data_IF_105164588321
#
_entry.id   IF_105164588321
#
_cell.length_a   1.000
_cell.length_b   1.000
_cell.length_c   1.000
_cell.angle_alpha   90.00
_cell.angle_beta   90.00
_cell.angle_gamma   90.00
#
_symmetry.space_group_name_H-M   'P 1'
#
loop_
_entity.id
_entity.type
_entity.pdbx_description
1 polymer ?
#
# COMPACT_ATOMS: atom_id res chain seq x y z
N UNK A 1 15.39 17.06 -13.85
CA UNK A 1 16.00 15.74 -13.64
C UNK A 1 14.72 14.77 -13.20
N UNK A 2 14.73 13.33 -13.86
CA UNK A 2 13.67 12.87 -12.96
C UNK A 2 13.72 12.06 -11.48
N UNK A 3 12.60 12.11 -10.99
CA UNK A 3 13.21 11.84 -9.23
C UNK A 3 13.51 10.39 -9.27
N UNK A 4 12.93 9.66 -10.17
CA UNK A 4 13.49 8.05 -9.95
C UNK A 4 15.30 7.99 -9.63
N UNK A 5 15.80 9.13 -10.99
CA UNK A 5 17.08 8.71 -11.37
C UNK A 5 17.90 9.23 -10.31
N UNK A 6 17.11 10.52 -9.07
CA UNK A 6 17.61 11.50 -8.69
C UNK A 6 18.00 10.33 -7.35
N UNK A 7 17.17 9.45 -7.20
CA UNK A 7 16.93 7.98 -5.76
C UNK A 7 18.02 6.94 -6.21
N UNK A 8 17.98 6.96 -7.22
CA UNK A 8 19.08 5.84 -7.65
C UNK A 8 20.65 6.28 -7.83
N UNK A 9 20.66 7.80 -8.35
CA UNK A 9 22.14 8.01 -8.53
C UNK A 9 22.79 8.54 -6.81
N UNK A 10 22.07 8.78 -6.16
CA UNK A 10 22.22 9.36 -5.13
C UNK A 10 22.37 7.99 -3.76
N UNK A 11 22.07 6.67 -4.22
CA UNK A 11 21.91 5.49 -3.82
C UNK A 11 22.84 4.69 -4.32
N UNK A 12 23.84 5.05 -5.46
CA UNK A 12 24.58 4.26 -6.24
C UNK A 12 25.27 2.98 -5.21
N UNK A 13 26.14 3.64 -4.25
CA UNK A 13 26.94 2.48 -3.32
C UNK A 13 25.89 1.52 -2.80
N UNK A 14 24.57 2.08 -2.67
CA UNK A 14 23.66 0.74 -1.90
C UNK A 14 23.23 -0.18 -2.70
N UNK A 15 22.14 0.77 -4.19
CA UNK A 15 21.72 -0.28 -4.96
C UNK A 15 22.41 -1.78 -5.57
N UNK A 16 23.33 -2.22 -5.79
CA UNK A 16 24.02 -3.24 -6.30
C UNK A 16 24.13 -4.00 -5.14
N UNK A 17 23.93 -3.86 -3.78
CA UNK A 17 23.58 -5.39 -2.70
C UNK A 17 22.80 -4.69 -2.16
N UNK A 18 21.57 -4.02 -2.28
CA UNK A 18 20.56 -3.72 -1.81
C UNK A 18 19.54 -5.19 -3.06
N UNK A 19 19.98 -4.94 -4.31
CA UNK A 19 19.16 -5.47 -5.30
C UNK A 19 19.26 -7.16 -5.40
N UNK A 20 20.85 -7.37 -5.30
CA UNK A 20 21.49 -8.51 -4.93
C UNK A 20 20.66 -9.26 -3.93
N UNK A 21 20.47 -8.89 -2.76
CA UNK A 21 19.95 -9.03 -1.60
C UNK A 21 18.16 -9.42 -1.72
N UNK A 22 17.81 -8.45 -2.29
CA UNK A 22 16.42 -8.24 -2.92
C UNK A 22 16.25 -9.82 -3.35
N UNK A 23 17.00 -10.01 -4.59
CA UNK A 23 16.82 -11.15 -5.25
C UNK A 23 17.20 -12.38 -4.96
N UNK A 24 17.88 -12.57 -3.90
CA UNK A 24 17.97 -13.68 -3.25
C UNK A 24 17.16 -13.73 -2.23
N UNK A 25 16.34 -13.22 -1.66
CA UNK A 25 15.35 -13.22 -0.88
C UNK A 25 14.06 -13.83 -1.53
N UNK A 26 13.75 -12.96 -2.89
CA UNK A 26 12.40 -13.15 -3.58
C UNK A 26 13.06 -14.72 -4.43
N UNK A 27 13.57 -14.98 -4.77
CA UNK A 27 14.21 -16.72 -5.18
C UNK A 27 14.23 -17.76 -4.31
N UNK A 28 14.11 -17.59 -2.64
CA UNK A 28 14.35 -18.23 -1.29
C UNK A 28 13.60 -17.80 -0.41
N UNK A 29 11.90 -17.48 -0.41
CA UNK A 29 10.86 -17.02 -0.14
C UNK A 29 11.07 -17.24 1.49
N UNK A 30 10.55 -18.84 0.80
CA UNK A 30 10.43 -20.01 2.36
C UNK A 30 11.79 -20.16 3.75
N UNK A 31 12.84 -19.19 3.32
CA UNK A 31 14.23 -19.66 4.19
C UNK A 31 14.10 -18.35 4.48
N UNK A 32 13.68 -17.23 4.78
CA UNK A 32 13.60 -16.20 4.98
C UNK A 32 12.33 -16.16 5.94
N UNK A 33 12.33 -15.66 7.53
CA UNK A 33 11.36 -14.89 8.49
C UNK A 33 10.85 -14.06 7.53
N UNK A 34 9.33 -13.55 7.31
CA UNK A 34 8.61 -12.68 6.73
C UNK A 34 9.29 -10.84 6.91
N UNK A 35 8.93 -11.14 7.67
CA UNK A 35 9.99 -9.60 9.42
C UNK A 35 10.91 -9.04 8.36
N UNK A 36 12.35 -9.92 8.10
CA UNK A 36 13.39 -10.08 7.34
C UNK A 36 13.13 -9.76 6.28
N UNK A 37 12.70 -10.17 5.27
CA UNK A 37 12.73 -9.72 4.04
C UNK A 37 11.88 -8.29 3.69
N UNK A 38 10.76 -8.26 4.56
CA UNK A 38 10.17 -6.90 4.99
C UNK A 38 10.73 -5.72 5.31
N UNK A 39 11.82 -5.72 6.51
CA UNK A 39 12.77 -4.54 6.65
C UNK A 39 13.59 -4.12 5.88
N UNK A 40 14.06 -5.94 4.87
CA UNK A 40 15.03 -5.36 3.78
C UNK A 40 14.40 -4.12 2.58
N UNK A 41 12.89 -4.45 2.17
CA UNK A 41 12.05 -3.61 1.71
C UNK A 41 12.16 -2.51 2.10
N UNK A 42 12.17 -2.22 3.19
CA UNK A 42 11.87 -0.81 3.77
C UNK A 42 12.89 -0.07 3.72
N UNK A 43 14.35 -0.74 4.39
CA UNK A 43 15.59 -0.11 4.02
C UNK A 43 15.67 0.29 2.71
N UNK A 44 15.54 0.27 1.43
CA UNK A 44 15.43 0.54 0.16
C UNK A 44 14.72 1.27 0.51
N UNK A 45 13.46 1.16 0.68
CA UNK A 45 12.19 2.35 0.14
C UNK A 45 12.51 3.72 1.16
N UNK A 46 13.36 3.41 2.21
CA UNK A 46 13.53 4.87 3.22
C UNK A 46 14.64 5.43 2.50
N UNK A 47 15.36 4.61 1.81
CA UNK A 47 17.02 5.58 1.22
C UNK A 47 16.05 5.96 -0.43
N UNK A 48 15.77 5.49 -1.03
CA UNK A 48 14.72 5.89 -2.06
C UNK A 48 13.74 7.52 -1.76
N UNK A 49 13.30 7.24 -0.70
CA UNK A 49 12.55 8.49 -0.15
C UNK A 49 13.45 9.45 0.36
N UNK A 50 14.25 9.22 1.08
CA UNK A 50 15.48 10.49 1.14
C UNK A 50 16.21 10.94 0.16
N UNK A 51 16.78 10.19 -0.63
CA UNK A 51 17.54 9.99 -2.22
C UNK A 51 16.85 10.88 -2.30
N UNK A 52 15.32 10.68 -2.76
CA UNK A 52 14.38 11.47 -3.97
C UNK A 52 13.92 12.82 -3.56
N UNK A 53 14.43 13.40 -2.24
CA UNK A 53 14.19 14.74 -1.52
C UNK A 53 12.52 14.55 -0.83
N UNK A 54 11.89 13.61 -0.75
CA UNK A 54 10.87 13.49 -0.23
C UNK A 54 10.95 13.58 1.39
N UNK A 55 9.78 14.31 1.76
CA UNK A 55 9.58 14.91 2.98
C UNK A 55 8.32 13.83 3.41
N UNK A 56 7.89 12.98 3.79
CA UNK A 56 6.97 12.32 4.85
C UNK A 56 6.41 12.06 6.39
N UNK A 57 5.58 13.39 5.95
CA UNK A 57 4.67 13.32 7.54
C UNK A 57 3.61 12.10 7.39
N UNK A 58 4.52 11.03 8.89
CA UNK A 58 3.62 10.05 8.75
C UNK A 58 2.48 10.32 10.24
N UNK A 59 1.15 9.76 10.26
CA UNK A 59 0.55 9.43 11.75
C UNK A 59 -0.49 8.49 12.25
N UNK A 60 -0.84 8.00 13.27
CA UNK A 60 -1.71 7.17 13.57
C UNK A 60 -1.20 5.98 13.55
N UNK A 61 0.80 5.36 13.41
CA UNK A 61 1.14 4.21 13.41
C UNK A 61 0.86 3.37 14.26
N UNK A 62 0.22 3.97 15.40
CA UNK A 62 -0.31 3.52 16.23
C UNK A 62 -1.48 2.38 16.07
N UNK A 63 -2.13 3.18 15.31
CA UNK A 63 -3.36 2.64 14.68
C UNK A 63 -3.04 0.88 14.43
N UNK A 64 -2.36 0.91 13.66
CA UNK A 64 -1.62 -0.77 13.08
C UNK A 64 -2.26 -1.80 14.22
N UNK A 65 -2.73 -2.79 13.93
CA UNK A 65 -2.95 -3.70 14.89
C UNK A 65 -1.78 -4.57 15.07
N UNK A 66 -1.24 -4.92 16.04
CA UNK A 66 0.14 -5.49 16.35
C UNK A 66 0.19 -6.84 15.76
N UNK A 67 -0.77 -7.23 16.01
CA UNK A 67 -0.98 -8.90 15.65
C UNK A 67 -2.53 -9.58 15.11
N UNK A 68 -2.51 -10.05 14.79
CA UNK A 68 -3.41 -11.03 13.76
C UNK A 68 -3.40 -10.60 11.98
N UNK A 69 -4.31 -10.83 11.91
CA UNK A 69 -4.57 -10.15 9.76
C UNK A 69 -5.58 -8.77 9.96
N UNK A 70 -4.93 -8.13 9.07
CA UNK A 70 -6.24 -7.02 8.98
C UNK A 70 -5.89 -6.24 7.46
N UNK A 71 -6.62 -5.37 7.45
CA UNK A 71 -6.82 -5.20 5.62
C UNK A 71 -6.51 -3.41 5.82
N UNK A 72 -5.41 -3.16 5.15
CA UNK A 72 -5.40 -1.83 4.72
C UNK A 72 -6.30 -1.21 3.24
N UNK A 73 -7.09 -0.42 3.49
CA UNK A 73 -7.56 0.32 2.83
C UNK A 73 -7.25 2.29 2.18
N UNK A 74 -6.70 2.62 1.12
CA UNK A 74 -6.54 3.54 0.90
C UNK A 74 -7.07 4.24 -0.20
N UNK A 75 -7.19 5.68 -0.32
CA UNK A 75 -7.04 6.42 -1.73
C UNK A 75 -6.13 6.33 -2.55
N UNK A 76 -6.01 5.94 -3.57
CA UNK A 76 -4.77 5.69 -4.95
C UNK A 76 -4.78 7.18 -5.62
N UNK A 77 -3.77 7.80 -5.70
CA UNK A 77 -3.27 9.13 -6.30
C UNK A 77 -2.26 9.04 -7.40
N UNK A 78 -1.05 7.94 -7.06
CA UNK A 78 0.05 8.00 -8.05
C UNK A 78 0.66 6.69 -7.60
N UNK A 79 1.56 6.70 -8.78
CA UNK A 79 2.76 5.33 -8.40
C UNK A 79 3.65 4.92 -6.96
N UNK A 80 3.39 6.14 -6.29
CA UNK A 80 4.24 6.32 -5.29
C UNK A 80 3.47 5.61 -3.96
N UNK A 81 1.96 6.11 -3.96
CA UNK A 81 1.06 5.44 -2.86
C UNK A 81 1.66 4.29 -1.93
N UNK A 82 1.55 3.05 -2.93
CA UNK A 82 2.21 2.02 -2.49
C UNK A 82 3.37 2.11 -1.25
N UNK A 83 4.32 2.62 -2.25
CA UNK A 83 6.01 2.64 -1.34
C UNK A 83 5.57 3.59 -0.31
N UNK A 84 5.01 4.56 -0.23
CA UNK A 84 5.02 5.17 1.03
C UNK A 84 4.48 4.51 2.19
N UNK A 85 3.27 3.74 1.96
CA UNK A 85 2.85 2.92 2.64
C UNK A 85 3.81 1.50 3.03
N UNK A 86 4.33 0.94 2.16
CA UNK A 86 5.30 0.10 2.40
C UNK A 86 6.12 0.55 3.25
N UNK A 87 7.04 1.95 2.90
CA UNK A 87 8.25 2.40 3.86
C UNK A 87 8.01 2.55 5.51
N UNK A 88 6.34 2.72 5.36
CA UNK A 88 6.23 3.34 7.03
C UNK A 88 5.26 2.63 7.61
N UNK A 89 4.75 1.37 7.35
CA UNK A 89 4.20 0.57 7.67
C UNK A 89 4.26 -0.42 8.92
N UNK A 90 4.52 -0.44 10.04
CA UNK A 90 5.64 -1.41 11.08
C UNK A 90 5.36 -2.99 10.75
N UNK A 91 4.58 -3.75 10.10
CA UNK A 91 3.91 -4.66 10.03
C UNK A 91 3.94 -5.53 8.99
N UNK A 92 4.98 -6.37 7.84
CA UNK A 92 4.59 -6.99 6.60
C UNK A 92 3.38 -7.20 6.33
N UNK A 93 3.16 -5.90 4.93
CA UNK A 93 2.09 -6.19 4.36
C UNK A 93 2.36 -7.02 2.66
N UNK A 94 1.10 -7.24 2.24
CA UNK A 94 1.10 -7.98 0.81
C UNK A 94 -0.28 -6.62 0.46
N UNK A 95 0.41 -6.78 -1.17
CA UNK A 95 -0.62 -5.77 -1.90
C UNK A 95 -1.53 -6.65 -2.82
N UNK A 96 -2.22 -6.16 -3.37
CA UNK A 96 -2.70 -6.62 -4.97
C UNK A 96 -2.78 -5.53 -6.17
N UNK A 97 -1.41 -6.13 -6.80
CA UNK A 97 -1.44 -5.18 -7.96
C UNK A 97 -2.05 -5.42 -9.43
N UNK A 98 -2.02 -4.51 -10.15
CA UNK A 98 -2.21 -4.58 -11.36
C UNK A 98 -1.55 -5.89 -12.15
N UNK A 99 -1.89 -6.71 -12.98
CA UNK A 99 -0.68 -7.67 -13.59
C UNK A 99 0.14 -7.06 -14.37
N UNK A 100 0.01 -6.05 -15.02
CA UNK A 100 1.22 -5.27 -15.63
C UNK A 100 2.35 -5.09 -14.87
N UNK A 101 1.87 -4.92 -13.48
CA UNK A 101 3.16 -3.94 -13.01
C UNK A 101 3.91 -5.67 -11.91
N UNK A 102 3.26 -6.19 -11.82
CA UNK A 102 3.95 -7.64 -11.25
C UNK A 102 5.01 -8.22 -12.26
N UNK A 103 4.70 -8.18 -13.17
CA UNK A 103 6.65 -8.51 -13.99
C UNK A 103 7.26 -7.40 -13.98
N UNK A 104 7.56 -6.20 -13.44
CA UNK A 104 8.49 -4.82 -13.52
C UNK A 104 9.44 -5.92 -12.69
N UNK A 105 10.62 -5.70 -13.05
CA UNK A 105 11.78 -6.03 -12.05
C UNK A 105 11.47 -4.81 -10.97
N UNK A 106 12.22 -5.10 -9.86
CA UNK A 106 12.13 -4.88 -8.52
C UNK A 106 10.41 -4.94 -8.13
N UNK A 107 9.63 -4.53 -8.47
CA UNK A 107 8.43 -4.63 -8.33
C UNK A 107 7.82 -5.77 -8.40
N UNK A 108 8.40 -6.94 -8.96
CA UNK A 108 8.47 -8.77 -8.69
C UNK A 108 8.91 -8.90 -7.95
N UNK A 109 10.32 -8.81 -7.55
CA UNK A 109 10.98 -9.26 -6.18
C UNK A 109 9.89 -8.94 -4.77
N UNK A 110 9.97 -7.82 -4.70
CA UNK A 110 8.77 -7.11 -3.64
C UNK A 110 7.37 -8.04 -3.48
N UNK A 111 7.22 -8.08 -4.49
CA UNK A 111 5.97 -8.69 -4.84
C UNK A 111 5.93 -9.83 -4.35
N UNK A 112 6.49 -10.77 -4.66
CA UNK A 112 7.00 -12.37 -4.27
C UNK A 112 7.69 -12.10 -2.68
N UNK A 113 8.51 -11.29 -2.07
CA UNK A 113 8.81 -11.31 -0.60
C UNK A 113 7.98 -10.67 0.12
N UNK A 114 6.81 -10.48 -0.16
CA UNK A 114 5.50 -9.88 0.47
C UNK A 114 4.11 -10.46 0.30
N UNK A 115 4.25 -11.43 -0.85
CA UNK A 115 2.85 -12.73 -1.20
C UNK A 115 2.25 -11.52 -1.54
N UNK A 116 2.40 -10.56 -2.54
CA UNK A 116 1.10 -9.85 -3.33
C UNK A 116 1.21 -10.36 -4.34
N UNK A 117 -0.55 -10.59 -4.24
CA UNK A 117 -0.96 -10.98 -5.92
C UNK A 117 -1.06 -10.03 -6.92
N UNK A 118 -1.21 -10.37 -7.96
CA UNK A 118 -1.15 -10.24 -9.27
C UNK A 118 -3.21 -10.15 -9.52
N UNK A 119 -3.43 -8.94 -10.38
CA UNK A 119 -4.98 -8.88 -10.30
C UNK A 119 -5.33 -8.41 -11.83
N UNK A 120 -5.91 -9.01 -12.56
CA UNK A 120 -6.04 -8.47 -13.70
C UNK A 120 -8.27 -8.17 -13.71
N UNK A 121 -8.37 -7.01 -13.86
CA UNK A 121 -9.23 -6.39 -13.34
C UNK A 121 -10.05 -6.25 -14.67
N UNK A 122 -10.26 -7.00 -15.63
CA UNK A 122 -10.79 -6.90 -17.14
C UNK A 122 -11.40 -8.73 -16.68
N UNK A 123 -10.39 -9.59 -16.31
CA UNK A 123 -11.03 -11.04 -15.47
C UNK A 123 -12.08 -11.13 -14.19
N UNK A 124 -12.93 -11.06 -14.40
CA UNK A 124 -13.73 -11.24 -13.07
C UNK A 124 -13.58 -12.34 -12.18
N UNK A 125 -13.63 -13.66 -12.67
CA UNK A 125 -12.76 -15.06 -12.10
C UNK A 125 -12.15 -14.81 -11.58
N UNK A 126 -10.69 -14.42 -12.00
CA UNK A 126 -9.07 -13.93 -11.83
C UNK A 126 -9.43 -12.98 -10.25
N UNK A 127 -10.33 -12.36 -10.27
CA UNK A 127 -10.38 -10.92 -9.46
C UNK A 127 -10.78 -11.81 -8.39
N UNK A 128 -12.14 -12.71 -8.62
CA UNK A 128 -12.49 -13.27 -7.43
C UNK A 128 -11.77 -13.98 -6.63
N UNK A 129 -10.66 -14.96 -7.70
CA UNK A 129 -9.77 -16.19 -6.94
C UNK A 129 -8.85 -15.08 -6.10
N UNK A 130 -8.32 -14.14 -6.49
CA UNK A 130 -7.53 -13.26 -5.45
C UNK A 130 -8.32 -12.65 -4.54
N UNK A 131 -9.27 -12.35 -4.88
CA UNK A 131 -9.92 -11.84 -3.27
C UNK A 131 -10.57 -12.81 -2.33
N UNK A 132 -10.39 -14.33 -2.69
CA UNK A 132 -10.43 -15.12 -2.21
C UNK A 132 -8.95 -15.60 -1.13
N UNK A 133 -7.91 -15.86 -1.87
CA UNK A 133 -6.78 -15.74 -1.59
C UNK A 133 -5.98 -14.95 -0.52
N UNK A 134 -6.17 -13.62 -0.46
CA UNK A 134 -6.08 -12.57 0.12
C UNK A 134 -7.18 -12.62 1.69
N UNK A 135 -8.58 -13.50 1.50
CA UNK A 135 -9.34 -13.28 1.99
C UNK A 135 -8.29 -14.67 3.55
N UNK A 136 -8.15 -15.37 2.29
CA UNK A 136 -7.16 -16.62 3.07
C UNK A 136 -6.08 -16.33 3.83
N UNK A 137 -4.83 -15.33 3.28
CA UNK A 137 -3.78 -14.97 3.91
C UNK A 137 -4.20 -14.06 5.36
N UNK A 138 -5.12 -13.22 4.73
CA UNK A 138 -5.56 -12.38 6.25
C UNK A 138 -6.32 -13.71 7.53
N UNK A 139 -7.26 -14.45 7.07
CA UNK A 139 -7.59 -15.50 8.07
C UNK A 139 -6.56 -16.03 8.77
N UNK A 140 -5.36 -16.47 7.98
CA UNK A 140 -3.97 -16.67 8.22
C UNK A 140 -3.14 -16.04 9.65
N UNK A 141 -3.31 -14.64 9.75
CA UNK A 141 -2.87 -13.02 10.70
C UNK A 141 -1.32 -12.55 9.45
N UNK A 142 -2.08 -12.43 8.24
CA UNK A 142 -1.84 -11.83 7.63
C UNK A 142 -2.28 -10.00 6.85
N UNK A 143 -1.64 -9.11 6.87
CA UNK A 143 -1.98 -8.09 6.30
C UNK A 143 -2.19 -7.79 4.80
N UNK A 144 -2.94 -6.93 4.54
CA UNK A 144 -2.90 -6.67 2.55
C UNK A 144 -3.30 -5.30 2.05
N UNK A 145 -3.39 -4.64 1.32
CA UNK A 145 -3.64 -3.65 0.93
C UNK A 145 -4.21 -3.56 0.07
N UNK A 146 -5.58 -3.23 0.20
CA UNK A 146 -6.01 -2.66 -1.86
C UNK A 146 -6.48 -1.10 -1.31
N UNK A 147 -6.25 -0.96 -2.83
CA UNK A 147 -7.04 0.17 -3.52
C UNK A 147 -7.98 -0.12 -3.71
N UNK A 148 -9.10 0.84 -2.83
CA UNK A 148 -10.22 0.43 -3.74
C UNK A 148 -10.79 1.11 -5.04
N UNK A 149 -10.56 1.84 -5.08
CA UNK A 149 -10.93 2.95 -6.12
C UNK A 149 -10.20 2.13 -7.32
N UNK A 150 -9.95 1.05 -7.46
CA UNK A 150 -9.52 0.27 -8.79
C UNK A 150 -8.38 1.11 -9.57
N UNK A 151 -8.24 2.07 -9.85
CA UNK A 151 -7.32 2.91 -10.81
C UNK A 151 -6.69 3.89 -9.54
N UNK A 152 -5.92 4.80 -10.20
CA UNK A 152 -5.49 6.04 -9.76
C UNK A 152 -6.26 7.21 -10.30
N UNK A 153 -7.04 7.94 -9.21
CA UNK A 153 -7.53 9.10 -9.52
C UNK A 153 -6.93 10.18 -10.33
N UNK A 154 -6.06 10.45 -10.58
CA UNK A 154 -5.21 10.82 -11.04
C UNK A 154 -5.74 12.77 -11.45
N UNK A 155 -6.16 12.63 -10.15
CA UNK A 155 -7.16 14.28 -10.03
C UNK A 155 -6.40 14.74 -8.59
N UNK A 156 -5.20 14.61 -8.57
CA UNK A 156 -4.64 15.23 -7.14
C UNK A 156 -5.38 14.37 -6.08
N UNK A 157 -5.61 15.22 -4.66
CA UNK A 157 -6.45 14.50 -3.45
C UNK A 157 -7.71 13.86 -3.55
N UNK A 158 -8.48 14.35 -4.83
CA UNK A 158 -9.76 13.76 -5.32
C UNK A 158 -9.74 12.10 -5.14
N UNK A 159 -10.82 11.51 -4.34
CA UNK A 159 -10.93 10.30 -4.21
C UNK A 159 -12.08 9.88 -5.57
N UNK A 160 -11.61 8.43 -6.07
CA UNK A 160 -12.61 8.22 -7.07
C UNK A 160 -13.67 6.71 -6.33
N UNK A 161 -15.15 6.67 -7.02
CA UNK A 161 -15.53 5.52 -5.81
C UNK A 161 -14.88 4.37 -5.47
N UNK A 162 -15.27 4.15 -4.50
CA UNK A 162 -14.65 2.70 -3.81
C UNK A 162 -15.70 1.66 -4.23
N UNK A 163 -14.62 0.74 -4.90
CA UNK A 163 -15.69 -0.83 -5.49
C UNK A 163 -16.21 -1.69 -4.10
N UNK A 164 -17.06 -2.06 -4.30
CA UNK A 164 -17.23 -3.22 -2.37
C UNK A 164 -17.15 -4.45 -2.62
N UNK A 165 -16.59 -4.80 -4.05
CA UNK A 165 -15.97 -5.60 -4.36
C UNK A 165 -14.84 -6.06 -3.56
N UNK A 166 -14.29 -5.30 -3.18
CA UNK A 166 -12.71 -5.48 -2.99
C UNK A 166 -13.05 -5.48 -1.14
N UNK A 167 -13.85 -5.00 -0.74
CA UNK A 167 -14.18 -5.36 0.87
C UNK A 167 -14.87 -6.74 1.04
N UNK A 168 -14.98 -7.27 0.35
CA UNK A 168 -15.31 -8.67 0.44
C UNK A 168 -13.79 -9.66 1.27
N UNK A 169 -12.81 -9.21 0.89
CA UNK A 169 -11.68 -9.77 1.90
C UNK A 169 -11.93 -9.47 3.46
N UNK A 170 -12.40 -8.09 3.66
CA UNK A 170 -12.39 -7.48 5.25
C UNK A 170 -14.00 -8.57 6.27
N UNK A 171 -14.99 -8.34 5.25
CA UNK A 171 -16.49 -8.83 5.21
C UNK A 171 -16.22 -10.22 5.60
N UNK A 172 -15.66 -11.51 4.74
CA UNK A 172 -15.13 -12.77 5.21
C UNK A 172 -14.53 -13.25 5.95
N UNK A 173 -13.56 -11.83 6.26
CA UNK A 173 -12.13 -12.21 7.07
C UNK A 173 -12.79 -12.54 8.60
N UNK A 174 -13.64 -11.37 8.85
CA UNK A 174 -14.12 -10.58 9.96
C UNK A 174 -12.72 -9.71 10.58
N UNK A 175 -11.58 -9.11 9.94
CA UNK A 175 -10.53 -8.65 10.31
C UNK A 175 -10.71 -6.81 10.34
N UNK A 176 -10.14 -6.55 11.33
CA UNK A 176 -9.76 -4.84 11.29
C UNK A 176 -9.48 -4.34 9.84
N UNK A 177 -10.17 -3.37 9.42
CA UNK A 177 -9.85 -2.27 8.49
C UNK A 177 -9.11 -1.34 9.00
N UNK A 178 -7.74 -0.90 8.44
CA UNK A 178 -7.10 0.23 8.95
C UNK A 178 -7.13 1.67 7.74
N UNK A 179 -7.81 2.18 8.02
CA UNK A 179 -8.03 3.04 6.35
C UNK A 179 -7.16 4.09 6.58
N UNK A 180 -6.44 4.52 5.17
CA UNK A 180 -5.50 5.33 5.54
C UNK A 180 -5.73 6.56 4.23
N UNK A 181 -5.33 7.89 4.80
CA UNK A 181 -5.67 8.55 4.09
C UNK A 181 -3.88 9.17 3.43
N UNK A 182 -3.79 9.61 2.25
CA UNK A 182 -3.16 9.84 0.88
C UNK A 182 -3.30 11.17 0.98
N UNK A 183 -2.38 12.17 0.92
CA UNK A 183 -2.11 13.38 0.12
C UNK A 183 -0.75 13.80 -0.02
N UNK A 184 -1.30 14.08 -1.32
CA UNK A 184 0.39 14.52 -2.15
C UNK A 184 0.74 14.13 -2.74
N UNK A 185 0.92 12.62 -2.49
CA UNK A 185 1.80 11.52 -3.00
C UNK A 185 1.78 11.28 -4.60
N UNK A 186 0.87 11.89 -5.39
CA UNK A 186 1.02 11.80 -6.73
C UNK A 186 2.58 12.79 -7.24
N UNK A 187 2.37 13.80 -6.06
CA UNK A 187 3.63 14.65 -6.56
C UNK A 187 5.32 14.35 -6.68
N UNK A 188 5.22 13.04 -6.39
CA UNK A 188 6.57 12.44 -5.81
C UNK A 188 6.65 11.69 -7.54
N UNK A 189 6.35 10.57 -7.98
CA UNK A 189 6.84 9.81 -9.27
C UNK A 189 5.54 10.54 -10.38
N UNK A 190 4.43 10.96 -10.04
CA UNK A 190 3.68 10.99 -11.60
C UNK A 190 3.61 12.58 -11.84
N UNK A 191 4.53 13.66 -11.21
CA UNK A 191 5.03 14.87 -11.21
C UNK A 191 6.45 14.91 -12.01
N UNK A 192 6.84 15.69 -13.04
CA UNK A 192 8.08 16.25 -13.20
C UNK A 192 9.31 16.67 -12.63
N UNK A 193 10.44 16.16 -12.14
CA UNK A 193 11.60 17.40 -10.89
C UNK A 193 11.85 16.22 -10.19
N UNK A 194 12.81 16.85 -9.18
CA UNK A 194 13.41 16.34 -8.30
C UNK A 194 13.68 17.25 -7.46
N UNK A 195 12.75 18.49 -7.36
CA UNK A 195 12.57 19.36 -6.08
C UNK A 195 12.09 18.93 -4.58
N UNK A 196 12.34 19.34 -3.59
CA UNK A 196 11.70 18.95 -2.50
C UNK A 196 10.21 18.99 -3.05
N UNK A 197 9.54 17.22 -1.94
CA UNK A 197 8.24 17.58 -1.64
C UNK A 197 7.92 16.78 -0.82
N UNK A 198 6.62 17.20 0.14
CA UNK A 198 6.40 17.09 1.30
C UNK A 198 4.84 15.93 1.21
N UNK A 199 4.48 15.15 1.69
CA UNK A 199 3.45 14.05 1.31
C UNK A 199 3.25 13.76 2.76
N UNK A 200 1.94 12.94 2.60
CA UNK A 200 1.47 12.82 4.26
C UNK A 200 0.69 11.08 3.90
N UNK A 201 0.98 10.66 5.10
CA UNK A 201 0.29 9.13 5.37
C UNK A 201 -0.41 9.36 6.61
N UNK A 202 -1.15 8.80 6.40
CA UNK A 202 -2.22 9.33 8.20
C UNK A 202 -2.99 7.80 7.91
N UNK A 203 -2.58 7.15 9.25
CA UNK A 203 -3.24 5.51 9.52
C UNK A 203 -4.13 5.76 10.21
N UNK A 204 -5.55 6.03 10.33
CA UNK A 204 -6.78 6.04 10.77
C UNK A 204 -7.20 5.30 12.00
N UNK A 205 -8.12 5.17 13.25
CA UNK A 205 -8.62 4.79 13.83
C UNK A 205 -9.15 3.37 13.20
N UNK A 206 -8.67 2.28 13.28
CA UNK A 206 -9.35 0.83 12.79
C UNK A 206 -10.86 0.76 12.77
N UNK A 207 -11.43 0.41 12.19
CA UNK A 207 -12.76 -0.19 12.12
C UNK A 207 -12.60 -1.47 12.16
N UNK A 208 -13.83 -2.03 12.97
CA UNK A 208 -13.50 -3.42 13.93
C UNK A 208 -14.16 -3.98 13.35
N UNK A 209 -14.06 -5.61 13.36
CA UNK A 209 -15.48 -6.55 13.11
C UNK A 209 -16.89 -5.92 13.40
N UNK A 210 -16.94 -5.61 14.88
CA UNK A 210 -18.50 -5.63 15.54
C UNK A 210 -18.63 -3.75 14.37
N UNK A 211 -17.59 -3.01 14.58
CA UNK A 211 -18.39 -1.79 13.51
C UNK A 211 -18.98 -1.93 12.14
N UNK A 212 -19.00 -2.84 11.62
CA UNK A 212 -19.38 -3.35 10.36
C UNK A 212 -20.01 -4.78 10.15
N UNK A 213 -20.42 -5.28 11.54
CA UNK A 213 -21.26 -6.74 11.43
C UNK A 213 -22.56 -6.14 10.72
N UNK A 214 -23.07 -7.08 9.65
CA UNK A 214 -24.05 -6.80 8.99
C UNK A 214 -24.40 -6.18 8.29
N UNK A 215 -23.01 -5.77 8.00
CA UNK A 215 -23.21 -4.20 6.57
C UNK A 215 -22.88 -5.21 5.40
N UNK A 216 -23.76 -4.94 4.22
CA UNK A 216 -22.71 -5.17 2.67
C UNK A 216 -21.37 -4.80 2.73
N UNK A 217 -21.00 -5.09 1.48
CA UNK A 217 -19.54 -5.22 1.13
C UNK A 217 -19.39 -3.30 0.51
N UNK A 218 -21.18 -2.90 -0.02
CA UNK A 218 -20.28 -1.95 -0.93
C UNK A 218 -21.11 -0.20 0.69
N UNK A 219 -21.07 -0.88 1.64
CA UNK A 219 -21.70 -0.03 2.63
C UNK A 219 -20.71 0.46 3.67
N UNK A 220 -19.71 -0.55 4.15
CA UNK A 220 -18.25 -1.00 4.46
C UNK A 220 -17.33 0.07 3.58
N UNK A 221 -17.59 -0.31 2.26
CA UNK A 221 -16.74 0.56 1.36
C UNK A 221 -17.10 1.72 1.66
N UNK A 222 -18.79 2.52 1.63
CA UNK A 222 -18.98 3.68 2.01
C UNK A 222 -18.45 4.55 3.39
N UNK A 223 -18.25 3.69 3.98
CA UNK A 223 -18.01 4.18 5.60
C UNK A 223 -16.15 4.37 5.17
N UNK A 224 -15.25 3.34 4.73
CA UNK A 224 -14.07 3.57 4.44
C UNK A 224 -14.23 4.68 4.22
N UNK A 225 -14.62 5.03 2.70
CA UNK A 225 -14.32 6.26 2.56
C UNK A 225 -14.92 7.50 2.99
N UNK A 226 -15.37 7.76 3.74
CA UNK A 226 -16.38 8.64 4.55
C UNK A 226 -14.66 9.07 5.76
N UNK A 227 -14.39 7.69 6.13
CA UNK A 227 -13.28 8.24 6.57
C UNK A 227 -12.30 8.78 6.44
N UNK A 228 -11.62 8.49 5.19
CA UNK A 228 -10.58 8.84 4.43
C UNK A 228 -10.55 10.27 4.12
N UNK A 229 -12.08 10.68 3.79
CA UNK A 229 -12.72 11.85 3.40
C UNK A 229 -12.77 12.57 4.32
N UNK A 230 -12.88 13.01 5.40
CA UNK A 230 -12.95 13.47 6.86
C UNK A 230 -11.53 14.32 7.07
N UNK A 231 -10.51 13.35 6.47
CA UNK A 231 -9.10 13.33 6.94
C UNK A 231 -8.98 13.74 5.81
N UNK A 232 -8.98 13.68 4.51
CA UNK A 232 -8.41 14.80 3.44
C UNK A 232 -8.51 15.68 3.59
N UNK A 233 -10.12 16.42 3.85
CA UNK A 233 -10.93 17.68 4.23
C UNK A 233 -9.80 18.53 5.17
N UNK A 234 -9.42 17.63 6.69
CA UNK A 234 -9.07 18.24 6.89
C UNK A 234 -7.73 18.64 7.19
N UNK A 235 -6.66 18.25 6.42
CA UNK A 235 -5.64 18.31 5.47
C UNK A 235 -5.66 19.67 4.97
N UNK A 236 -6.37 19.13 3.65
CA UNK A 236 -6.59 20.18 2.94
C UNK A 236 -6.69 21.73 3.10
N UNK A 237 -8.28 21.22 4.17
CA UNK A 237 -8.16 22.77 4.86
C UNK A 237 -6.96 23.91 6.37
N UNK A 238 -5.88 22.79 6.19
CA UNK A 238 -4.97 23.33 6.72
C UNK A 238 -3.98 23.60 6.20
N UNK A 239 -3.46 23.82 4.89
CA UNK A 239 -2.66 23.76 3.50
C UNK A 239 -2.53 25.82 3.20
#
# INVERSE_FOLDING_TARGET
MNRIVTMVLKNLGMVPGAWFKLCNYANHTDDYPEIEKYRHIQYILQHAVTGGNVNMEVTGQENIPKSGGFMLYANHQGMFDVLAIAATCDRPIGAVLKKELYNIPFLHQIALCTKSFAMDREDVRQSLTVIQNVTAEVKNGRAYLIFPEGTRSRKGNEMLDFHGGSFRCATKSGCPIVPIALVDCFKVLDQPGSKPVSVQVHYLKPITAEDYAGMKPAEVAALVKQRIQEKLDECLTNQ
#
